data_IF_975183628672
#
_entry.id   IF_975183628672
#
_cell.length_a   1.000
_cell.length_b   1.000
_cell.length_c   1.000
_cell.angle_alpha   90.00
_cell.angle_beta   90.00
_cell.angle_gamma   90.00
#
_symmetry.space_group_name_H-M   'P 1'
#
loop_
_entity.id
_entity.type
_entity.pdbx_description
1 polymer ?
#
# COMPACT_ATOMS: atom_id res chain seq x y z
N UNK A 1 -1.41 17.66 9.54
CA UNK A 1 -1.60 15.97 9.02
C UNK A 1 -2.56 16.47 7.78
N UNK A 2 -3.77 17.06 7.63
CA UNK A 2 -5.08 17.10 6.83
C UNK A 2 -4.03 17.27 5.61
N UNK A 3 -3.44 17.87 5.25
CA UNK A 3 -2.61 18.42 3.61
C UNK A 3 -2.23 17.08 3.20
N UNK A 4 -1.81 16.32 4.24
CA UNK A 4 -1.05 15.27 3.69
C UNK A 4 -1.72 14.33 3.00
N UNK A 5 -2.70 14.00 4.14
CA UNK A 5 -4.02 13.14 3.69
C UNK A 5 -4.53 13.16 2.43
N UNK A 6 -5.15 14.79 1.95
CA UNK A 6 -5.58 15.27 0.95
C UNK A 6 -4.88 14.88 0.01
N UNK A 7 -3.26 15.24 0.02
CA UNK A 7 -2.75 14.50 -1.66
C UNK A 7 -2.61 13.06 -1.68
N UNK A 8 -2.64 12.23 -0.86
CA UNK A 8 -2.29 11.03 -1.00
C UNK A 8 -3.67 10.97 -1.38
N UNK A 9 -5.25 10.90 -0.94
CA UNK A 9 -6.47 11.05 -1.57
C UNK A 9 -6.19 11.57 -2.85
N UNK A 10 -5.56 12.30 -3.52
CA UNK A 10 -6.09 12.82 -4.99
C UNK A 10 -5.11 12.07 -5.93
N UNK A 11 -3.47 11.76 -5.17
CA UNK A 11 -2.94 10.78 -5.93
C UNK A 11 -3.40 9.63 -5.84
N UNK A 12 -4.16 8.79 -5.05
CA UNK A 12 -4.38 7.83 -4.91
C UNK A 12 -6.23 7.88 -6.38
N UNK A 13 -6.98 9.03 -6.25
CA UNK A 13 -7.47 9.48 -7.25
C UNK A 13 -7.27 8.98 -8.10
N UNK A 14 -6.44 9.52 -9.04
CA UNK A 14 -5.67 9.79 -10.02
C UNK A 14 -5.26 8.15 -10.78
N UNK A 15 -4.81 7.24 -9.95
CA UNK A 15 -4.55 5.83 -9.77
C UNK A 15 -5.88 4.78 -10.10
N UNK A 16 -5.92 4.09 -11.40
CA UNK A 16 -6.74 3.45 -11.36
C UNK A 16 -7.21 2.04 -10.40
N UNK A 17 -8.35 1.90 -9.76
CA UNK A 17 -8.57 1.29 -8.71
C UNK A 17 -7.62 -0.30 -9.36
N UNK A 18 -7.90 -0.59 -10.71
CA UNK A 18 -7.02 -1.97 -10.67
C UNK A 18 -5.39 -1.99 -10.25
N UNK A 19 -5.28 -1.04 -10.73
CA UNK A 19 -3.33 -0.70 -10.10
C UNK A 19 -3.07 -0.35 -8.42
N UNK A 20 -4.42 0.42 -8.06
CA UNK A 20 -4.15 0.33 -6.38
C UNK A 20 -4.44 -1.34 -6.04
N UNK A 21 -5.22 -2.11 -6.58
CA UNK A 21 -5.12 -3.26 -6.19
C UNK A 21 -4.00 -4.30 -6.22
N UNK A 22 -3.45 -4.37 -7.39
CA UNK A 22 -2.01 -4.50 -8.24
C UNK A 22 -0.91 -4.34 -6.83
N UNK A 23 -1.01 -3.40 -6.89
CA UNK A 23 0.29 -2.71 -5.51
C UNK A 23 -0.28 -3.52 -4.34
N UNK A 24 -1.26 -3.24 -3.85
CA UNK A 24 -1.25 -3.67 -2.10
C UNK A 24 -0.98 -4.91 -2.59
N UNK A 25 -1.26 -5.82 -3.23
CA UNK A 25 -1.16 -7.60 -3.37
C UNK A 25 0.64 -7.63 -3.54
N UNK A 26 1.19 -6.78 -4.54
CA UNK A 26 2.77 -6.95 -4.86
C UNK A 26 3.47 -6.95 -3.64
N UNK A 27 3.43 -5.67 -3.08
CA UNK A 27 3.67 -5.32 -1.74
C UNK A 27 3.58 -6.17 -0.23
N UNK A 28 2.55 -6.95 -0.24
CA UNK A 28 1.72 -7.76 0.35
C UNK A 28 3.01 -8.90 0.18
N UNK A 29 3.16 -9.55 -0.65
CA UNK A 29 3.56 -10.42 -1.40
C UNK A 29 5.45 -10.30 -0.88
N UNK A 30 5.79 -8.89 -1.68
CA UNK A 30 7.39 -8.37 -1.41
C UNK A 30 7.55 -8.41 0.38
N UNK A 31 6.80 -7.75 1.10
CA UNK A 31 6.56 -7.88 2.28
C UNK A 31 6.86 -9.16 3.26
N UNK A 32 6.37 -10.28 2.77
CA UNK A 32 6.04 -11.81 3.10
C UNK A 32 8.15 -12.21 2.35
N UNK A 33 8.24 -11.74 1.19
CA UNK A 33 9.72 -12.65 1.10
C UNK A 33 10.58 -11.78 1.86
N UNK A 34 10.44 -10.62 1.93
CA UNK A 34 11.69 -9.52 2.64
C UNK A 34 11.79 -10.26 4.12
N UNK A 35 10.73 -10.26 4.60
CA UNK A 35 11.11 -10.64 5.90
C UNK A 35 11.25 -12.33 6.49
N UNK A 36 10.49 -12.74 5.27
CA UNK A 36 10.97 -14.25 5.38
C UNK A 36 12.59 -14.59 5.15
N UNK A 37 13.39 -14.00 4.15
CA UNK A 37 14.34 -13.62 4.09
C UNK A 37 15.00 -13.00 5.01
N UNK A 38 14.77 -11.66 5.53
CA UNK A 38 15.74 -11.25 6.55
C UNK A 38 15.88 -12.14 7.91
N UNK A 39 15.17 -13.40 8.21
CA UNK A 39 15.32 -14.16 8.87
C UNK A 39 16.75 -15.48 8.84
N UNK A 40 17.43 -15.15 7.70
CA UNK A 40 18.28 -16.50 7.17
C UNK A 40 19.65 -15.44 7.09
N UNK A 41 19.99 -14.65 6.80
CA UNK A 41 21.17 -13.95 7.06
C UNK A 41 20.40 -12.43 7.04
N UNK A 42 21.49 -11.49 7.74
CA UNK A 42 21.22 -10.57 8.47
C UNK A 42 22.06 -9.14 8.18
N UNK A 43 20.83 -9.64 6.23
CA UNK A 43 22.15 -8.13 5.81
C UNK A 43 21.48 -6.44 5.72
N UNK A 44 21.82 -5.67 6.18
CA UNK A 44 20.94 -4.65 6.28
C UNK A 44 20.24 -3.89 5.29
N UNK A 45 20.62 -4.17 3.58
CA UNK A 45 19.23 -3.77 2.92
C UNK A 45 18.21 -4.78 2.96
N UNK A 46 18.50 -5.96 2.96
CA UNK A 46 17.05 -7.00 3.80
C UNK A 46 16.28 -6.07 4.87
N UNK A 47 16.84 -5.97 5.64
CA UNK A 47 16.40 -5.56 7.10
C UNK A 47 15.44 -4.23 6.45
N UNK A 48 16.27 -3.24 5.48
CA UNK A 48 15.68 -2.13 5.10
C UNK A 48 13.86 -2.45 4.41
N UNK A 49 14.31 -3.65 3.43
CA UNK A 49 13.55 -3.51 2.82
C UNK A 49 12.10 -4.41 3.41
N UNK A 50 12.57 -5.41 4.23
CA UNK A 50 11.82 -5.90 5.22
C UNK A 50 10.56 -4.64 6.45
N UNK A 51 11.29 -3.59 6.51
CA UNK A 51 10.46 -2.36 7.56
C UNK A 51 9.40 -1.99 6.22
N UNK A 52 10.14 -1.16 5.09
CA UNK A 52 9.74 -0.55 4.04
C UNK A 52 8.46 -1.35 3.45
N UNK A 53 8.67 -2.61 3.06
CA UNK A 53 7.80 -3.44 2.14
C UNK A 53 6.70 -3.03 3.25
N UNK A 54 6.00 -3.78 4.38
CA UNK A 54 5.48 -3.12 5.17
C UNK A 54 4.22 -2.28 5.49
N UNK A 55 5.20 -0.92 5.02
CA UNK A 55 5.07 0.39 5.30
C UNK A 55 4.40 0.96 4.01
N UNK A 56 4.43 0.52 3.03
CA UNK A 56 3.67 0.23 1.47
C UNK A 56 2.67 -0.38 1.64
N UNK A 57 2.43 -1.83 1.80
CA UNK A 57 1.65 -2.46 2.30
C UNK A 57 0.19 -1.72 2.60
N UNK A 58 0.69 -1.49 3.83
CA UNK A 58 -0.41 -0.21 4.64
C UNK A 58 -0.79 1.22 3.91
N UNK A 59 0.07 1.62 3.32
CA UNK A 59 -0.50 2.90 2.13
C UNK A 59 -1.11 2.37 1.23
N UNK A 60 -1.07 1.29 0.38
CA UNK A 60 -1.69 0.75 -0.12
C UNK A 60 -3.23 0.61 0.24
N UNK A 61 -3.18 -0.56 1.20
CA UNK A 61 -4.72 -0.67 1.53
C UNK A 61 -4.95 0.21 2.46
N UNK A 62 -4.66 1.92 2.95
CA UNK A 62 -5.62 2.89 3.14
C UNK A 62 -6.31 3.55 1.94
N UNK A 63 -5.49 3.08 0.97
CA UNK A 63 -5.85 3.98 -0.73
C UNK A 63 -6.69 2.70 -1.19
N UNK A 64 -6.55 1.46 -0.78
CA UNK A 64 -7.86 0.45 -1.60
C UNK A 64 -9.18 0.98 -0.67
N UNK A 65 -8.98 1.18 0.84
CA UNK A 65 -9.96 1.22 1.58
C UNK A 65 -11.23 2.87 0.78
N UNK A 66 -10.20 3.99 0.97
CA UNK A 66 -10.20 4.91 0.20
C UNK A 66 -11.02 5.35 -0.83
N UNK A 67 -11.14 4.31 -2.06
CA UNK A 67 -11.17 4.29 -3.12
C UNK A 67 -12.46 3.30 -3.24
N UNK A 68 -12.67 2.12 -2.00
CA UNK A 68 -13.72 1.42 -2.19
C UNK A 68 -14.91 2.36 -1.11
N UNK A 69 -14.37 3.18 -0.28
CA UNK A 69 -15.06 4.04 0.15
C UNK A 69 -15.99 4.99 -1.00
N UNK A 70 -15.31 5.88 -1.93
CA UNK A 70 -15.61 6.57 -2.58
C UNK A 70 -17.20 6.53 -3.99
N UNK A 71 -16.33 4.68 -4.44
CA UNK A 71 -17.10 3.52 -5.17
C UNK A 71 -18.34 3.14 -4.27
N UNK A 72 -18.57 3.03 -3.31
CA UNK A 72 -19.95 2.81 -1.99
C UNK A 72 -21.08 4.30 -1.93
N UNK A 73 -19.98 5.45 -2.49
CA UNK A 73 -20.64 6.65 -2.46
C UNK A 73 -21.20 7.11 -3.89
N UNK A 74 -21.16 6.54 -4.37
CA UNK A 74 -21.43 6.74 -6.24
C UNK A 74 -22.08 6.02 -6.51
N UNK A 75 -22.60 4.83 -5.95
CA UNK A 75 -23.55 3.60 -6.08
C UNK A 75 -24.91 4.36 -5.05
N UNK A 76 -24.97 5.10 -4.16
CA UNK A 76 -25.31 5.05 -3.29
C UNK A 76 -26.65 6.42 -3.57
N UNK A 77 -26.16 7.12 -4.69
CA UNK A 77 -26.92 7.80 -5.49
C UNK A 77 -27.49 7.32 -6.68
#
# INVERSE_FOLDING_TARGET
>A
MQKWWERIAAASATTPFGVVVMQAVLWVVMSILWISWSVGEVDPIRLVLAIISPLLVFYWVVALLVALQRRRAEKAD
#
